data_IF_301988220104
#
_entry.id   IF_301988220104
#
_cell.length_a   1.000
_cell.length_b   1.000
_cell.length_c   1.000
_cell.angle_alpha   90.00
_cell.angle_beta   90.00
_cell.angle_gamma   90.00
#
_symmetry.space_group_name_H-M   'P 1'
#
loop_
_entity.id
_entity.type
_entity.pdbx_description
1 polymer ?
#
# COMPACT_ATOMS: atom_id res chain seq x y z
N UNK A 1 65.26 2.37 -14.82
CA UNK A 1 64.61 1.84 -14.51
C UNK A 1 63.14 2.62 -13.68
N UNK A 2 62.41 3.24 -13.90
CA UNK A 2 61.20 3.69 -12.95
C UNK A 2 61.70 4.75 -12.14
N UNK A 3 61.29 6.23 -12.59
CA UNK A 3 60.13 7.04 -12.86
C UNK A 3 59.41 7.21 -11.46
N UNK A 4 59.19 8.19 -10.61
CA UNK A 4 58.25 8.39 -9.82
C UNK A 4 56.78 7.98 -10.31
N UNK A 5 56.11 8.29 -9.03
CA UNK A 5 55.25 8.69 -8.37
C UNK A 5 54.25 8.89 -7.15
N UNK A 6 54.31 9.46 -6.09
CA UNK A 6 54.05 9.66 -4.97
C UNK A 6 52.87 10.43 -4.92
N UNK A 7 51.46 10.39 -5.21
CA UNK A 7 50.75 11.29 -5.27
C UNK A 7 49.22 10.69 -4.10
N UNK A 8 49.50 11.32 -3.29
CA UNK A 8 47.78 11.36 -2.37
C UNK A 8 47.09 10.69 -2.49
N UNK A 9 46.72 10.00 -1.66
CA UNK A 9 45.39 9.30 -1.16
C UNK A 9 45.02 9.45 0.23
N UNK A 10 44.55 10.64 0.35
CA UNK A 10 43.75 11.42 1.53
C UNK A 10 42.62 12.25 0.44
N UNK A 11 41.54 11.11 0.49
CA UNK A 11 40.07 11.87 0.09
C UNK A 11 39.18 10.52 0.08
N UNK A 12 38.69 10.16 1.30
CA UNK A 12 38.01 11.44 1.95
C UNK A 12 36.42 10.23 2.27
N UNK A 13 36.11 9.94 3.22
CA UNK A 13 34.66 9.63 3.64
C UNK A 13 33.36 9.88 2.88
N UNK A 14 33.10 8.72 2.52
CA UNK A 14 31.88 9.15 1.51
C UNK A 14 31.26 8.04 0.48
N UNK A 15 31.33 6.46 1.15
CA UNK A 15 30.21 5.67 0.60
C UNK A 15 30.52 4.50 1.14
N UNK A 16 29.84 4.36 2.89
CA UNK A 16 29.26 2.95 3.58
C UNK A 16 27.91 3.58 3.71
N UNK A 17 27.06 3.00 2.35
CA UNK A 17 26.02 2.14 2.34
C UNK A 17 25.63 2.35 1.11
N UNK A 18 26.26 1.56 0.48
CA UNK A 18 25.37 0.78 -0.72
C UNK A 18 25.71 -0.90 -0.23
N UNK A 19 25.08 -1.46 0.86
CA UNK A 19 24.77 -2.53 0.79
C UNK A 19 24.30 -3.22 1.52
N UNK A 20 22.56 -3.26 0.94
CA UNK A 20 21.51 -3.49 1.66
C UNK A 20 20.52 -3.91 0.64
N UNK A 21 20.56 -4.10 -0.90
CA UNK A 21 19.57 -4.74 -1.87
C UNK A 21 20.03 -6.45 -2.54
N UNK A 22 19.71 -6.95 -1.33
CA UNK A 22 19.63 -8.42 -1.91
C UNK A 22 18.61 -9.33 -1.57
N UNK A 23 17.51 -8.46 -0.87
CA UNK A 23 16.00 -9.24 -0.17
C UNK A 23 15.03 -8.21 0.00
N UNK A 24 14.72 -7.45 0.00
CA UNK A 24 13.49 -6.52 0.25
C UNK A 24 12.67 -6.47 -1.06
N UNK A 25 11.62 -6.56 -0.19
CA UNK A 25 10.26 -7.23 -1.08
C UNK A 25 9.81 -5.72 -1.75
N UNK A 26 9.18 -5.46 -2.25
CA UNK A 26 8.66 -4.57 -2.98
C UNK A 26 7.78 -3.40 -1.85
N UNK A 27 6.84 -4.37 -1.00
CA UNK A 27 6.23 -3.63 0.11
C UNK A 27 6.88 -2.92 0.77
N UNK A 28 8.07 -3.98 1.50
CA UNK A 28 9.34 -2.87 2.31
C UNK A 28 9.40 -1.39 1.67
N UNK A 29 10.18 -1.65 0.66
CA UNK A 29 10.43 -0.51 -0.15
C UNK A 29 9.41 0.34 -0.21
N UNK A 30 8.00 0.25 -1.11
CA UNK A 30 6.92 0.99 -0.43
C UNK A 30 6.72 1.79 0.79
N UNK A 31 7.08 1.08 2.38
CA UNK A 31 6.78 1.66 3.31
C UNK A 31 7.94 2.39 3.71
N UNK A 32 9.31 2.18 3.17
CA UNK A 32 10.57 3.29 3.41
C UNK A 32 9.86 4.24 2.68
N UNK A 33 9.99 4.32 1.31
CA UNK A 33 9.58 5.80 0.70
C UNK A 33 8.54 6.49 0.88
N UNK A 34 7.36 5.96 1.82
CA UNK A 34 5.73 6.65 2.18
C UNK A 34 6.27 7.60 3.45
N UNK A 35 7.04 6.44 4.56
CA UNK A 35 7.48 6.84 5.45
C UNK A 35 8.58 8.50 5.06
N UNK A 36 9.06 8.27 4.16
CA UNK A 36 9.80 9.99 3.82
C UNK A 36 8.62 10.55 3.11
N UNK A 37 8.23 10.43 2.53
CA UNK A 37 7.03 10.83 1.92
C UNK A 37 7.35 11.20 0.91
N UNK A 38 7.82 9.70 0.24
CA UNK A 38 7.61 9.69 -1.01
C UNK A 38 6.95 9.24 -2.12
N UNK A 39 5.81 9.94 -2.18
CA UNK A 39 4.33 8.79 -2.45
C UNK A 39 4.83 8.60 -3.72
N UNK A 40 5.34 9.70 -4.81
CA UNK A 40 5.50 8.83 -6.31
C UNK A 40 6.10 7.38 -6.39
N UNK A 41 6.85 7.24 -5.74
CA UNK A 41 8.00 5.88 -5.06
C UNK A 41 7.32 5.24 -4.76
N UNK A 42 6.86 5.08 -3.84
CA UNK A 42 5.88 4.65 -3.16
C UNK A 42 5.13 3.58 -3.71
N UNK A 43 3.83 4.87 -4.45
CA UNK A 43 2.68 4.17 -5.17
C UNK A 43 3.32 3.25 -6.00
N UNK A 44 4.75 3.55 -7.11
CA UNK A 44 5.25 2.63 -7.75
C UNK A 44 5.53 1.32 -7.15
N UNK A 45 6.04 0.96 -6.44
CA UNK A 45 6.35 -0.15 -5.21
C UNK A 45 5.35 -0.91 -4.85
N UNK A 46 4.26 0.04 -4.50
CA UNK A 46 2.64 -0.73 -3.75
C UNK A 46 2.20 -1.43 -5.29
N UNK A 47 2.42 -1.21 -6.12
CA UNK A 47 2.25 -1.75 -7.70
C UNK A 47 2.14 -2.94 -8.02
N UNK A 48 3.86 -3.18 -7.67
CA UNK A 48 4.55 -4.06 -7.71
C UNK A 48 4.19 -5.03 -6.57
N UNK A 49 4.32 -4.62 -4.98
CA UNK A 49 3.45 -5.68 -4.29
C UNK A 49 2.19 -5.92 -4.28
N UNK A 50 1.91 -5.59 -5.74
CA UNK A 50 0.15 -5.87 -5.70
C UNK A 50 0.31 -7.24 -6.30
N UNK A 51 1.43 -7.31 -7.78
CA UNK A 51 1.50 -8.32 -8.39
C UNK A 51 1.22 -9.52 -7.40
N UNK A 52 2.48 -9.77 -6.57
CA UNK A 52 2.82 -10.93 -5.78
C UNK A 52 2.50 -10.61 -4.62
N UNK A 53 1.50 -10.43 -4.05
CA UNK A 53 1.46 -10.16 -2.08
C UNK A 53 1.57 -11.65 -1.64
N UNK A 54 2.31 -11.30 -0.34
CA UNK A 54 2.86 -12.64 0.33
C UNK A 54 1.65 -12.93 1.17
N UNK A 55 0.94 -11.91 1.53
CA UNK A 55 -0.83 -12.54 2.25
C UNK A 55 -1.66 -11.67 2.03
N UNK A 56 -3.11 -11.97 2.49
CA UNK A 56 -3.88 -11.42 2.15
C UNK A 56 -3.76 -9.93 3.08
N UNK A 57 -3.20 -10.25 4.11
CA UNK A 57 -2.50 -8.80 4.93
C UNK A 57 -1.67 -7.72 4.54
N UNK A 58 -1.21 -8.33 3.69
CA UNK A 58 -0.08 -7.47 2.82
C UNK A 58 -0.48 -6.82 1.85
N UNK A 59 -1.34 -7.39 1.02
CA UNK A 59 -2.40 -7.16 0.25
C UNK A 59 -3.29 -5.48 0.75
N UNK A 60 -4.24 -6.37 1.61
CA UNK A 60 -5.03 -4.89 2.50
C UNK A 60 -3.91 -3.67 2.88
N UNK A 61 -2.68 -4.12 2.94
CA UNK A 61 -2.01 -2.96 3.85
C UNK A 61 -1.45 -2.31 2.07
N UNK A 62 -0.77 -2.64 1.40
CA UNK A 62 -0.64 -2.10 0.14
C UNK A 62 -1.67 -1.55 -0.67
N UNK A 63 -3.39 -1.83 -0.81
CA UNK A 63 -3.68 -0.79 -1.38
C UNK A 63 -4.43 0.08 -0.62
N UNK A 64 -4.48 -0.15 0.85
CA UNK A 64 -4.42 1.25 2.21
C UNK A 64 -3.47 1.96 1.74
N UNK A 65 -2.43 1.78 1.59
CA UNK A 65 -1.08 2.76 1.74
C UNK A 65 -1.25 3.31 0.47
N UNK A 66 -0.98 2.98 -0.90
CA UNK A 66 -1.09 3.11 -1.75
C UNK A 66 -2.21 4.51 -2.40
N UNK A 67 -3.81 3.86 -1.63
CA UNK A 67 -4.63 4.97 -1.67
C UNK A 67 -4.00 6.06 -0.91
N UNK A 68 -3.32 6.04 0.54
CA UNK A 68 -2.81 7.43 0.69
C UNK A 68 -2.33 7.93 0.29
N UNK A 69 -1.02 7.67 -0.16
CA UNK A 69 0.02 8.19 -1.10
C UNK A 69 -0.77 8.88 -2.23
N UNK A 70 -1.52 8.20 -3.28
CA UNK A 70 -2.61 8.67 -4.20
C UNK A 70 -3.19 9.40 -3.64
N UNK A 71 -4.26 9.94 -2.46
CA UNK A 71 -4.51 11.22 -1.95
C UNK A 71 -3.89 12.30 -1.83
N UNK A 72 -2.55 12.14 -1.29
CA UNK A 72 -1.58 13.19 -1.29
C UNK A 72 -1.31 13.92 -2.52
N UNK A 73 -1.11 12.93 -3.83
CA UNK A 73 -0.58 13.13 -4.68
C UNK A 73 -1.79 13.51 -5.55
N UNK A 74 -2.35 13.78 -5.16
CA UNK A 74 -4.16 14.74 -5.59
C UNK A 74 -4.80 13.76 -6.54
N UNK A 75 -4.31 12.39 -6.68
CA UNK A 75 -5.16 11.55 -7.38
C UNK A 75 -6.01 10.46 -6.68
N UNK A 76 -7.16 11.53 -6.93
CA UNK A 76 -8.56 10.81 -6.01
C UNK A 76 -9.04 9.71 -6.82
N UNK A 77 -9.38 9.49 -8.11
CA UNK A 77 -9.67 8.28 -8.49
C UNK A 77 -9.18 7.25 -7.77
N UNK A 78 -7.86 7.17 -8.57
CA UNK A 78 -6.95 5.87 -8.03
C UNK A 78 -7.10 5.64 -6.66
N UNK A 79 -7.12 6.46 -5.78
CA UNK A 79 -6.93 6.44 -4.35
C UNK A 79 -8.39 5.93 -3.58
N UNK A 80 -9.61 6.48 -4.51
CA UNK A 80 -11.07 5.62 -4.21
C UNK A 80 -10.80 4.05 -4.34
N UNK A 81 -10.53 4.10 -5.81
CA UNK A 81 -10.18 2.57 -5.77
C UNK A 81 -9.53 1.23 -5.01
N UNK A 82 -8.41 2.04 -4.68
CA UNK A 82 -7.35 1.58 -3.85
C UNK A 82 -8.32 1.15 -2.20
N UNK A 83 -8.75 2.73 -1.75
CA UNK A 83 -9.68 2.70 -0.53
C UNK A 83 -10.83 1.49 -0.38
N UNK A 84 -11.42 1.64 -1.51
CA UNK A 84 -12.31 0.15 -1.94
C UNK A 84 -11.87 -1.08 -1.46
N UNK A 85 -10.59 -1.47 -2.57
CA UNK A 85 -9.97 -2.48 -2.31
C UNK A 85 -10.03 -3.29 -1.07
N UNK A 86 -8.93 -2.01 -0.02
CA UNK A 86 -8.37 -2.32 0.92
C UNK A 86 -9.67 -2.51 2.24
N UNK A 87 -10.73 -1.88 1.85
CA UNK A 87 -12.28 -2.51 2.28
C UNK A 87 -12.69 -3.88 2.27
N UNK A 88 -12.75 -4.23 0.96
CA UNK A 88 -12.77 -5.65 0.71
C UNK A 88 -12.23 -6.45 1.39
N UNK A 89 -10.97 -6.42 1.12
CA UNK A 89 -9.72 -7.29 2.04
C UNK A 89 -9.92 -7.29 3.53
N UNK A 90 -10.02 -6.40 4.07
CA UNK A 90 -9.96 -5.95 5.27
C UNK A 90 -11.17 -6.80 5.94
N UNK A 91 -12.59 -6.99 5.48
CA UNK A 91 -13.87 -7.55 5.62
C UNK A 91 -13.22 -8.85 5.19
N UNK A 92 -13.05 -9.20 4.54
CA UNK A 92 -12.75 -10.90 3.84
C UNK A 92 -11.78 -11.49 5.45
N UNK A 93 -10.96 -10.58 5.82
CA UNK A 93 -9.83 -10.80 6.82
C UNK A 93 -10.64 -10.90 7.92
N UNK A 94 -11.54 -9.71 8.79
CA UNK A 94 -12.38 -10.06 9.57
C UNK A 94 -13.36 -11.03 9.63
N UNK A 95 -13.92 -11.41 8.47
CA UNK A 95 -14.96 -12.33 8.72
C UNK A 95 -14.37 -13.96 8.79
N UNK A 96 -12.86 -14.11 8.27
CA UNK A 96 -11.88 -15.38 8.22
C UNK A 96 -11.29 -15.62 9.20
N UNK A 97 -10.57 -14.34 9.53
CA UNK A 97 -9.57 -14.82 10.51
C UNK A 97 -10.19 -13.99 12.23
N UNK A 98 -10.51 -15.50 12.96
CA UNK A 98 -10.49 -15.56 14.50
C UNK A 98 -9.94 -14.73 14.90
N UNK A 99 -8.25 -14.35 14.64
CA UNK A 99 -7.34 -13.68 15.63
C UNK A 99 -7.26 -12.32 15.47
N UNK A 100 -8.16 -11.70 14.47
CA UNK A 100 -8.65 -10.50 14.68
C UNK A 100 -9.32 -9.55 15.39
N UNK A 101 -10.67 -11.03 15.78
CA UNK A 101 -11.20 -10.26 16.88
C UNK A 101 -10.43 -9.70 18.45
N UNK A 102 -9.15 -10.46 18.40
CA UNK A 102 -8.73 -10.16 19.63
C UNK A 102 -7.34 -9.14 19.52
N UNK A 103 -6.73 -9.04 18.38
CA UNK A 103 -5.47 -8.12 18.40
C UNK A 103 -5.37 -6.45 18.51
N UNK A 104 -5.69 -5.84 19.51
CA UNK A 104 -5.26 -4.49 20.23
C UNK A 104 -4.01 -4.03 19.37
N UNK A 105 -3.84 -3.08 18.92
CA UNK A 105 -3.00 -1.82 18.71
C UNK A 105 -1.92 -2.19 17.57
N UNK A 106 -1.74 -2.11 16.15
CA UNK A 106 -0.70 -2.48 15.29
C UNK A 106 -1.08 -2.79 13.92
N UNK A 107 -2.70 -3.09 13.54
CA UNK A 107 -2.78 -3.05 12.11
C UNK A 107 -3.68 -2.34 11.74
N UNK A 108 -2.92 -1.26 10.62
CA UNK A 108 -3.70 -0.35 10.61
C UNK A 108 -5.07 -0.45 9.48
N UNK A 109 -4.59 -1.59 8.93
CA UNK A 109 -6.03 -2.35 8.38
C UNK A 109 -6.40 -3.28 8.86
N UNK A 110 -7.85 -3.37 9.94
CA UNK A 110 -8.18 -4.65 10.61
C UNK A 110 -9.87 -4.09 10.97
N UNK A 111 -10.58 -4.81 11.58
CA UNK A 111 -11.71 -4.84 11.85
C UNK A 111 -12.49 -3.22 11.68
N UNK A 112 -11.92 -2.48 12.01
CA UNK A 112 -12.44 -1.41 12.17
C UNK A 112 -12.28 -0.65 10.93
N UNK A 113 -11.54 -1.13 10.14
CA UNK A 113 -11.42 -0.23 8.57
C UNK A 113 -13.00 -1.12 7.82
N UNK A 114 -13.37 -2.21 8.08
CA UNK A 114 -14.05 -2.69 7.65
C UNK A 114 -15.56 -2.19 7.95
N UNK A 115 -15.58 -2.27 9.24
CA UNK A 115 -17.10 -1.40 9.73
C UNK A 115 -16.78 -0.24 9.54
N UNK A 116 -16.11 0.72 9.75
CA UNK A 116 -16.14 2.34 10.07
C UNK A 116 -15.25 3.04 9.46
N UNK A 117 -14.01 3.01 9.50
CA UNK A 117 -12.92 3.41 8.54
C UNK A 117 -13.08 3.68 7.26
N UNK A 118 -12.85 2.54 6.75
CA UNK A 118 -13.37 2.34 5.37
C UNK A 118 -14.30 2.79 4.67
N UNK A 119 -15.77 2.23 5.04
CA UNK A 119 -17.03 2.90 4.22
C UNK A 119 -16.82 4.54 4.96
N UNK A 120 -16.49 5.27 5.75
CA UNK A 120 -16.36 6.90 5.90
C UNK A 120 -14.68 7.50 5.18
N UNK A 121 -14.28 6.64 5.15
CA UNK A 121 -13.04 7.15 3.70
C UNK A 121 -13.47 7.12 2.51
N UNK A 122 -14.45 6.25 1.81
CA UNK A 122 -14.85 5.97 0.89
C UNK A 122 -16.19 7.37 0.49
N UNK A 123 -16.73 7.93 1.70
CA UNK A 123 -17.73 8.54 1.33
C UNK A 123 -17.18 10.20 1.16
N UNK A 124 -15.58 10.32 2.10
CA UNK A 124 -14.51 11.56 1.85
C UNK A 124 -13.94 11.50 0.82
N UNK A 125 -13.43 10.55 0.19
CA UNK A 125 -12.95 10.23 -1.39
C UNK A 125 -13.95 10.74 -2.19
N UNK A 126 -15.22 9.93 -2.00
CA UNK A 126 -16.35 9.75 -3.26
C UNK A 126 -17.23 11.23 -3.14
N UNK A 127 -16.92 12.31 -2.32
CA UNK A 127 -17.81 13.41 -2.23
C UNK A 127 -17.52 14.12 -3.41
N UNK A 128 -16.54 14.19 -4.13
CA UNK A 128 -16.66 14.75 -5.42
C UNK A 128 -16.88 14.13 -6.51
N UNK A 129 -17.10 12.87 -6.40
CA UNK A 129 -17.41 11.79 -7.79
C UNK A 129 -18.99 11.62 -8.05
N UNK A 130 -19.05 11.44 -9.79
CA UNK A 130 -20.32 11.36 -9.91
C UNK A 130 -20.75 9.75 -9.18
N UNK A 131 -21.72 9.30 -9.25
CA UNK A 131 -22.29 8.35 -8.48
C UNK A 131 -21.87 6.78 -9.29
N UNK A 132 -21.62 7.02 -10.55
CA UNK A 132 -21.86 6.22 -11.62
C UNK A 132 -20.20 6.03 -11.76
N UNK A 133 -19.54 7.14 -11.84
CA UNK A 133 -18.13 6.62 -11.55
C UNK A 133 -17.52 6.30 -10.28
N UNK A 134 -17.94 6.66 -9.16
CA UNK A 134 -17.58 5.68 -7.81
C UNK A 134 -17.80 4.57 -8.35
N UNK A 135 -19.10 3.75 -8.73
CA UNK A 135 -19.62 3.13 -9.24
C UNK A 135 -19.03 1.80 -10.07
N UNK A 136 -18.32 1.97 -10.76
CA UNK A 136 -17.39 2.20 -11.79
C UNK A 136 -15.98 1.21 -11.77
N UNK A 137 -15.10 2.45 -10.83
CA UNK A 137 -14.26 2.52 -9.80
C UNK A 137 -14.34 1.35 -8.87
N UNK A 138 -15.52 1.34 -8.35
CA UNK A 138 -15.53 -0.24 -7.47
C UNK A 138 -15.57 -1.80 -8.23
N UNK A 139 -16.27 -1.44 -9.17
CA UNK A 139 -16.20 -2.44 -10.14
C UNK A 139 -14.81 -2.90 -10.65
N UNK A 140 -14.32 -1.55 -11.49
CA UNK A 140 -12.44 -2.01 -11.48
C UNK A 140 -11.91 -2.84 -10.77
N UNK A 141 -12.16 -2.25 -9.23
CA UNK A 141 -11.47 -2.96 -8.24
C UNK A 141 -11.43 -4.39 -8.03
N UNK A 142 -12.78 -4.58 -7.82
CA UNK A 142 -13.52 -6.07 -7.66
C UNK A 142 -12.84 -6.92 -8.72
N UNK A 143 -12.58 -6.61 -10.03
CA UNK A 143 -11.52 -7.37 -11.22
C UNK A 143 -10.41 -7.77 -10.68
N UNK A 144 -9.53 -7.03 -10.02
CA UNK A 144 -8.31 -6.38 -9.29
C UNK A 144 -8.36 -8.16 -8.17
N UNK A 145 -9.50 -8.48 -7.22
CA UNK A 145 -9.43 -9.19 -6.09
C UNK A 145 -9.84 -10.56 -6.65
N UNK A 146 -9.02 -11.50 -5.59
CA UNK A 146 -9.50 -13.15 -5.57
C UNK A 146 -10.70 -13.12 -5.37
N UNK A 147 -11.51 -13.58 -6.24
CA UNK A 147 -13.07 -14.42 -5.87
C UNK A 147 -13.31 -14.87 -4.58
N UNK A 148 -12.34 -15.86 -3.92
CA UNK A 148 -12.32 -15.73 -2.43
C UNK A 148 -12.84 -14.54 -1.39
N UNK A 149 -12.66 -13.06 -1.69
CA UNK A 149 -12.78 -12.29 -0.71
C UNK A 149 -13.60 -11.12 -1.43
N UNK A 150 -14.35 -11.47 -2.49
CA UNK A 150 -15.36 -11.08 -3.18
C UNK A 150 -16.94 -11.98 -2.73
N UNK A 151 -16.51 -12.90 -2.23
CA UNK A 151 -17.87 -14.33 -1.81
C UNK A 151 -17.72 -13.59 -0.69
N UNK A 152 -17.22 -12.71 0.13
CA UNK A 152 -17.83 -12.31 1.52
C UNK A 152 -18.01 -10.82 1.15
N UNK A 153 -19.81 -10.70 1.83
CA UNK A 153 -20.44 -9.40 1.83
C UNK A 153 -19.55 -8.36 2.36
N UNK A 154 -19.84 -7.16 2.16
CA UNK A 154 -19.34 -6.15 2.98
C UNK A 154 -20.86 -5.72 3.89
N UNK A 155 -20.33 -5.06 4.95
CA UNK A 155 -21.42 -5.12 5.88
C UNK A 155 -22.47 -4.01 5.33
N UNK A 156 -23.82 -4.02 5.97
CA UNK A 156 -24.83 -3.33 5.38
C UNK A 156 -24.23 -1.99 6.55
#
# INVERSE_FOLDING_TARGET
MRKFTTCMLTAGLYAMSAMACAGMNSYEAAEEHRQEGRCDEAVQEYTQALEHPSSDHELARSYYFRSLCNEELGSIRPAYADAYAALRVSCYLAATERTMRTRPLGYVIGPAYCQREGPARLERLGAGLPEQEAMALREQAEKELPKRILDVPLPE
#
